data_IF_135157638809
#
_entry.id   IF_135157638809
#
_cell.length_a   1.000
_cell.length_b   1.000
_cell.length_c   1.000
_cell.angle_alpha   90.00
_cell.angle_beta   90.00
_cell.angle_gamma   90.00
#
_symmetry.space_group_name_H-M   'P 1'
#
loop_
_entity.id
_entity.type
_entity.pdbx_description
1 polymer ?
#
# COMPACT_ATOMS: atom_id res chain seq x y z
N UNK A 1 21.49 -41.05 -47.97
CA UNK A 1 19.92 -41.16 -46.92
C UNK A 1 19.88 -41.77 -46.45
N UNK A 2 20.01 -40.33 -45.14
CA UNK A 2 19.76 -41.17 -43.78
C UNK A 2 18.48 -40.38 -43.07
N UNK A 3 17.72 -41.15 -42.72
CA UNK A 3 16.70 -40.71 -41.85
C UNK A 3 16.80 -40.16 -40.52
N UNK A 4 16.77 -38.89 -40.65
CA UNK A 4 16.08 -38.04 -39.36
C UNK A 4 15.18 -38.35 -39.22
N UNK A 5 14.79 -39.04 -37.88
CA UNK A 5 13.70 -39.66 -37.02
C UNK A 5 13.49 -38.35 -36.37
N UNK A 6 12.33 -38.19 -36.33
CA UNK A 6 11.50 -37.02 -35.61
C UNK A 6 11.69 -37.38 -34.19
N UNK A 7 11.62 -36.02 -33.65
CA UNK A 7 12.55 -36.37 -32.26
C UNK A 7 10.57 -36.86 -31.75
N UNK A 8 10.28 -37.81 -31.46
CA UNK A 8 9.25 -38.26 -30.50
C UNK A 8 8.83 -37.85 -29.23
N UNK A 9 7.92 -37.23 -28.86
CA UNK A 9 7.37 -36.82 -27.50
C UNK A 9 8.62 -36.37 -26.20
N UNK A 10 8.57 -35.19 -26.35
CA UNK A 10 9.26 -34.76 -25.08
C UNK A 10 7.94 -33.84 -24.31
N UNK A 11 6.89 -34.94 -23.42
CA UNK A 11 6.16 -34.26 -22.74
C UNK A 11 6.82 -33.44 -21.52
N UNK A 12 6.74 -32.17 -21.17
CA UNK A 12 7.30 -31.42 -20.47
C UNK A 12 6.36 -31.56 -19.73
N UNK A 13 6.69 -32.27 -18.35
CA UNK A 13 6.10 -32.53 -17.17
C UNK A 13 6.30 -30.98 -16.26
N UNK A 14 5.46 -30.09 -16.65
CA UNK A 14 4.97 -29.13 -15.57
C UNK A 14 4.59 -29.82 -14.04
N UNK A 15 5.73 -29.71 -13.40
CA UNK A 15 5.87 -30.30 -12.01
C UNK A 15 4.78 -29.33 -11.08
N UNK A 16 3.65 -29.89 -10.85
CA UNK A 16 2.85 -29.60 -10.10
C UNK A 16 3.18 -29.70 -8.50
N UNK A 17 4.26 -28.79 -8.43
CA UNK A 17 4.21 -28.29 -7.19
C UNK A 17 3.64 -27.59 -7.06
N UNK A 18 2.03 -27.14 -6.43
CA UNK A 18 1.75 -26.52 -5.74
C UNK A 18 2.51 -26.29 -4.55
N UNK A 19 3.64 -25.61 -5.14
CA UNK A 19 3.77 -24.07 -4.00
C UNK A 19 2.68 -23.66 -3.63
N UNK A 20 2.28 -23.83 -2.60
CA UNK A 20 0.84 -23.07 -2.27
C UNK A 20 1.79 -21.69 -2.27
N UNK A 21 1.07 -20.94 -3.25
CA UNK A 21 1.38 -19.24 -3.71
C UNK A 21 1.37 -18.41 -2.17
N UNK A 22 2.66 -18.54 -1.41
CA UNK A 22 2.19 -17.78 -0.38
C UNK A 22 2.52 -16.63 -0.66
N UNK A 23 1.90 -16.08 -1.23
CA UNK A 23 1.38 -14.59 -1.37
C UNK A 23 2.45 -14.02 -0.21
N UNK A 24 3.43 -12.91 -0.90
CA UNK A 24 4.32 -12.54 0.22
C UNK A 24 3.16 -11.61 1.17
N UNK A 25 3.87 -11.69 2.89
CA UNK A 25 2.97 -11.49 3.72
C UNK A 25 2.89 -9.87 3.35
N UNK A 26 1.50 -9.74 2.89
CA UNK A 26 0.90 -8.30 2.37
C UNK A 26 0.76 -7.76 4.30
N UNK A 27 1.43 -6.35 4.46
CA UNK A 27 0.80 -5.82 5.14
C UNK A 27 -0.89 -5.31 4.97
N UNK A 28 -1.62 -5.22 6.30
CA UNK A 28 -2.68 -4.54 5.62
C UNK A 28 -3.05 -3.47 6.59
N UNK A 29 -3.30 -2.12 6.19
CA UNK A 29 -3.31 -0.91 6.79
C UNK A 29 -5.04 -0.39 6.63
N UNK A 30 -5.29 -0.45 7.61
CA UNK A 30 -6.85 -0.01 8.72
C UNK A 30 -6.97 1.47 8.27
N UNK A 31 -8.14 2.08 7.78
CA UNK A 31 -8.69 3.59 7.96
C UNK A 31 -10.13 3.15 8.89
N UNK A 32 -9.86 3.84 9.68
CA UNK A 32 -10.64 3.86 10.27
C UNK A 32 -11.56 5.50 10.78
N UNK A 33 -12.64 5.33 10.75
CA UNK A 33 -13.55 6.55 11.23
C UNK A 33 -14.41 6.04 13.11
N UNK A 34 -13.50 6.72 13.85
CA UNK A 34 -13.67 6.10 15.06
C UNK A 34 -13.50 4.37 15.35
N UNK A 35 -14.68 4.04 15.65
CA UNK A 35 -14.51 2.87 16.54
C UNK A 35 -14.75 1.66 14.53
N UNK A 36 -15.40 2.39 13.76
CA UNK A 36 -15.71 1.69 12.32
C UNK A 36 -14.51 1.51 11.53
N UNK A 37 -14.25 0.31 10.67
CA UNK A 37 -13.32 0.18 9.54
C UNK A 37 -14.63 1.04 7.97
N UNK A 38 -13.27 1.83 7.89
CA UNK A 38 -14.04 2.97 6.15
C UNK A 38 -13.17 1.93 5.48
N UNK A 39 -12.19 1.77 5.46
CA UNK A 39 -11.60 1.19 3.85
C UNK A 39 -10.03 0.01 4.79
N UNK A 40 -9.83 -0.38 3.98
CA UNK A 40 -8.44 -1.47 4.13
C UNK A 40 -7.50 -0.89 2.96
N UNK A 41 -5.90 -1.06 2.96
CA UNK A 41 -5.76 -0.55 2.08
C UNK A 41 -3.78 -1.88 2.33
N UNK A 42 -3.84 -3.04 1.28
CA UNK A 42 -2.56 -3.24 1.89
C UNK A 42 -1.68 -3.41 1.23
N UNK A 43 0.04 -3.91 1.26
CA UNK A 43 1.52 -3.19 1.08
C UNK A 43 1.52 -3.54 -0.62
N UNK A 44 0.95 -4.21 -1.01
CA UNK A 44 0.48 -4.55 -2.29
C UNK A 44 -0.42 -3.53 -3.72
N UNK A 45 -1.25 -2.79 -2.71
CA UNK A 45 -2.31 -2.08 -3.39
C UNK A 45 -3.48 -2.52 -3.71
N UNK A 46 -3.74 -3.51 -3.11
CA UNK A 46 -5.58 -4.39 -3.21
C UNK A 46 -6.01 -3.20 -1.96
N UNK A 47 -7.38 -2.98 -2.37
CA UNK A 47 -8.00 -2.06 -1.04
C UNK A 47 -9.88 -2.57 -1.64
N UNK A 48 -10.16 -2.37 -0.32
CA UNK A 48 -11.04 -2.67 -0.23
C UNK A 48 -12.04 -1.30 0.63
N UNK A 49 -13.14 -0.81 0.19
CA UNK A 49 -13.75 0.38 1.05
C UNK A 49 -15.24 -0.63 1.26
N UNK A 50 -15.53 -0.39 3.21
CA UNK A 50 -16.24 -0.87 3.70
C UNK A 50 -17.38 0.07 3.84
N UNK A 51 -17.26 1.90 3.92
CA UNK A 51 -18.08 2.53 4.12
C UNK A 51 -17.84 4.34 3.35
N UNK A 52 -18.17 4.17 2.13
CA UNK A 52 -18.20 5.46 1.55
C UNK A 52 -18.12 6.54 2.39
N UNK A 53 -19.64 6.50 2.73
CA UNK A 53 -19.94 8.05 3.40
C UNK A 53 -18.58 8.73 4.56
N UNK A 54 -18.18 7.37 5.25
CA UNK A 54 -17.10 7.72 6.14
C UNK A 54 -15.64 8.05 5.41
N UNK A 55 -15.24 8.32 4.24
CA UNK A 55 -13.98 8.21 3.59
C UNK A 55 -13.88 9.31 4.27
N UNK A 56 -12.10 9.58 4.49
CA UNK A 56 -11.54 10.57 4.69
C UNK A 56 -11.71 11.50 3.14
N UNK A 57 -11.52 12.34 3.67
CA UNK A 57 -11.58 13.27 2.05
C UNK A 57 -10.86 13.37 1.17
N UNK A 58 -9.66 13.59 1.38
CA UNK A 58 -8.46 13.02 0.80
C UNK A 58 -7.77 12.06 0.42
N UNK A 59 -8.40 11.04 0.40
CA UNK A 59 -8.46 9.42 0.29
C UNK A 59 -9.03 8.81 -0.92
N UNK A 60 -8.40 8.27 -1.93
CA UNK A 60 -9.35 7.86 -3.09
C UNK A 60 -8.37 6.80 -2.89
N UNK A 61 -9.76 5.53 -3.17
CA UNK A 61 -9.65 4.04 -3.43
C UNK A 61 -10.37 3.85 -4.71
N UNK A 62 -9.68 2.70 -5.12
CA UNK A 62 -10.36 2.15 -6.34
C UNK A 62 -10.63 0.66 -5.94
N UNK A 63 -11.47 -0.11 -5.57
CA UNK A 63 -11.58 -1.61 -5.73
C UNK A 63 -11.56 -2.64 -6.66
N UNK A 64 -10.34 -3.49 -6.65
CA UNK A 64 -10.22 -4.08 -8.02
C UNK A 64 -11.44 -4.88 -8.13
N UNK A 65 -11.56 -5.47 -9.33
CA UNK A 65 -12.38 -6.18 -9.99
C UNK A 65 -12.09 -7.78 -9.57
N UNK A 66 -12.53 -9.14 -10.61
CA UNK A 66 -12.47 -9.86 -10.76
C UNK A 66 -10.67 -10.38 -11.04
N UNK A 67 -10.22 -9.45 -11.96
CA UNK A 67 -9.05 -9.97 -11.79
C UNK A 67 -7.80 -8.38 -11.87
N UNK A 68 -6.73 -9.26 -11.21
CA UNK A 68 -5.41 -7.58 -10.84
C UNK A 68 -5.15 -7.10 -11.49
N UNK A 69 -5.36 -5.63 -10.99
CA UNK A 69 -5.14 -4.92 -12.08
C UNK A 69 -3.93 -3.88 -11.26
N UNK A 70 -2.93 -4.15 -11.99
CA UNK A 70 -1.82 -3.31 -11.98
C UNK A 70 -1.68 -1.82 -11.66
N UNK A 71 -2.36 -0.91 -12.39
CA UNK A 71 -2.53 0.42 -12.69
C UNK A 71 -3.36 0.40 -11.20
N UNK A 72 -4.68 -0.03 -10.87
CA UNK A 72 -4.98 0.61 -9.99
C UNK A 72 -4.52 0.53 -8.75
N UNK A 73 -3.84 -0.91 -8.58
CA UNK A 73 -2.91 -0.33 -7.22
C UNK A 73 -1.83 0.07 -7.44
N UNK A 74 -0.91 0.39 -8.16
CA UNK A 74 -0.03 1.28 -7.85
C UNK A 74 -0.99 2.85 -7.80
N UNK A 75 -2.05 3.39 -8.54
CA UNK A 75 -3.03 4.57 -8.02
C UNK A 75 -3.22 4.34 -6.57
N UNK A 76 -4.13 3.16 -6.40
CA UNK A 76 -4.09 2.81 -4.67
C UNK A 76 -3.00 3.50 -3.69
N UNK A 77 -1.78 2.76 -3.63
CA UNK A 77 -0.47 3.09 -2.92
C UNK A 77 -0.17 4.44 -2.89
N UNK A 78 -0.02 5.15 -4.57
CA UNK A 78 0.07 6.39 -4.24
C UNK A 78 -0.76 7.48 -3.99
N UNK A 79 -1.98 7.04 -3.99
CA UNK A 79 -3.29 8.21 -3.19
C UNK A 79 -3.00 7.88 -1.71
N UNK A 80 -2.92 6.68 -1.32
CA UNK A 80 -2.38 6.35 0.06
C UNK A 80 -1.72 7.02 1.11
N UNK A 81 -0.25 6.58 0.40
CA UNK A 81 1.03 7.35 0.74
C UNK A 81 0.85 9.13 0.36
N UNK A 82 0.50 9.71 -0.46
CA UNK A 82 0.35 11.02 -0.38
C UNK A 82 -0.81 11.39 0.71
N UNK A 83 -1.67 10.73 1.20
CA UNK A 83 -2.81 10.61 2.51
C UNK A 83 -2.12 10.81 3.71
N UNK A 84 -1.44 9.59 3.51
CA UNK A 84 -0.35 9.39 4.71
C UNK A 84 0.85 10.66 4.94
N UNK A 85 1.02 11.47 3.89
CA UNK A 85 2.50 12.52 3.82
C UNK A 85 2.01 13.57 4.28
N UNK A 86 0.34 14.18 4.15
CA UNK A 86 -0.02 15.17 4.29
C UNK A 86 -0.26 15.21 5.53
N UNK A 87 -0.52 14.11 6.50
CA UNK A 87 -0.77 14.32 8.23
C UNK A 87 0.39 14.50 8.78
N UNK A 88 1.96 14.12 8.07
CA UNK A 88 2.79 14.39 8.46
C UNK A 88 2.85 16.54 8.99
N UNK A 89 3.41 16.83 10.01
CA UNK A 89 3.51 18.19 10.05
C UNK A 89 4.87 19.00 9.19
N UNK A 90 3.97 19.66 8.79
CA UNK A 90 4.91 20.66 7.34
C UNK A 90 6.27 21.30 7.76
N UNK A 91 7.46 21.03 7.30
CA UNK A 91 8.65 21.53 7.82
C UNK A 91 8.53 23.16 8.13
N UNK A 92 8.09 23.78 7.89
CA UNK A 92 8.11 25.08 7.98
C UNK A 92 7.67 25.19 9.12
N UNK A 93 6.76 24.71 9.56
CA UNK A 93 6.22 24.94 11.32
C UNK A 93 7.69 25.29 12.37
N UNK A 94 7.23 26.09 13.16
CA UNK A 94 8.73 26.77 13.96
C UNK A 94 9.41 25.35 15.06
N UNK A 95 9.06 24.28 14.94
CA UNK A 95 9.42 23.14 16.15
C UNK A 95 9.84 21.66 15.07
N UNK A 96 9.41 21.82 13.94
CA UNK A 96 8.89 20.94 12.89
C UNK A 96 9.66 19.73 13.02
N UNK A 97 11.85 20.40 12.85
CA UNK A 97 13.03 20.00 13.01
C UNK A 97 13.17 19.36 14.21
N UNK A 98 13.23 19.70 15.32
CA UNK A 98 13.62 19.78 16.36
C UNK A 98 12.62 18.47 16.51
N UNK A 99 11.10 18.04 16.43
CA UNK A 99 10.25 17.39 16.48
C UNK A 99 11.10 15.99 16.03
N UNK A 100 11.27 16.42 14.74
CA UNK A 100 12.03 14.91 13.79
C UNK A 100 13.19 14.60 14.42
N UNK A 101 14.08 15.63 14.77
CA UNK A 101 15.35 15.22 15.01
C UNK A 101 15.43 14.41 16.75
N UNK A 102 13.75 14.66 17.32
CA UNK A 102 13.77 13.89 18.34
C UNK A 102 13.30 12.55 19.03
N UNK A 103 12.55 12.27 17.82
CA UNK A 103 11.91 10.58 17.29
C UNK A 103 13.36 10.13 16.20
N UNK A 104 14.10 10.93 16.23
CA UNK A 104 15.38 9.77 15.16
C UNK A 104 14.49 9.91 13.48
N UNK A 105 13.87 10.82 13.10
CA UNK A 105 13.48 10.55 11.87
C UNK A 105 13.83 11.29 11.22
N UNK A 106 14.73 10.70 9.72
CA UNK A 106 15.10 11.76 8.60
C UNK A 106 14.45 12.91 8.63
N UNK A 107 15.04 14.01 7.88
CA UNK A 107 13.91 15.02 7.00
C UNK A 107 13.49 14.53 6.17
N UNK A 108 12.79 14.01 5.66
CA UNK A 108 11.74 13.05 4.75
C UNK A 108 11.74 14.28 3.55
N UNK A 109 12.30 14.08 2.28
CA UNK A 109 12.16 14.95 1.34
C UNK A 109 11.02 14.47 0.35
N UNK A 110 10.79 13.07 0.67
CA UNK A 110 10.26 12.20 -0.28
C UNK A 110 8.51 12.33 0.43
N UNK A 111 7.31 12.33 -0.40
CA UNK A 111 6.17 12.21 0.47
C UNK A 111 6.20 10.55 0.86
N UNK A 112 6.87 9.24 -0.06
CA UNK A 112 7.10 7.98 0.61
C UNK A 112 7.65 8.30 2.13
N UNK A 113 8.27 8.78 2.31
CA UNK A 113 9.34 8.61 3.54
C UNK A 113 8.39 9.54 4.70
N UNK A 114 7.90 10.70 4.11
CA UNK A 114 6.90 11.18 5.22
C UNK A 114 5.67 10.11 5.66
N UNK A 115 5.01 9.63 4.78
CA UNK A 115 3.96 8.17 4.57
C UNK A 115 4.45 7.42 5.84
N UNK A 116 5.81 6.70 5.87
CA UNK A 116 6.10 5.90 6.95
C UNK A 116 6.67 6.89 7.83
N UNK A 117 6.83 7.80 8.01
CA UNK A 117 6.82 8.63 9.44
C UNK A 117 5.42 8.58 10.14
N UNK A 118 4.76 9.26 9.36
CA UNK A 118 3.25 8.90 9.59
C UNK A 118 2.51 7.76 9.96
N UNK A 119 2.93 6.81 9.67
CA UNK A 119 2.16 4.73 9.41
C UNK A 119 3.18 5.07 10.85
N UNK A 120 3.95 5.44 11.47
CA UNK A 120 5.16 4.68 12.68
C UNK A 120 4.16 5.14 13.72
N UNK A 121 2.92 6.57 14.05
CA UNK A 121 2.18 6.76 14.63
C UNK A 121 1.09 6.58 14.20
N UNK A 122 0.36 5.95 13.28
CA UNK A 122 -0.81 5.32 12.80
C UNK A 122 -1.77 6.65 12.28
N UNK A 123 -0.91 7.41 11.63
CA UNK A 123 -1.70 8.40 10.55
C UNK A 123 -2.10 10.09 11.49
N UNK A 124 -2.35 9.77 12.63
CA UNK A 124 -2.49 10.53 14.04
C UNK A 124 -2.14 11.89 13.87
N UNK A 125 -2.58 12.58 12.91
CA UNK A 125 -2.23 14.20 13.30
C UNK A 125 -3.15 14.79 14.44
N UNK A 126 -2.20 16.09 14.88
CA UNK A 126 -2.92 16.64 15.49
C UNK A 126 -3.79 17.63 14.85
N UNK A 127 -4.38 17.68 13.83
CA UNK A 127 -5.29 17.95 13.25
C UNK A 127 -6.51 17.07 12.90
N UNK A 128 -6.08 16.30 13.29
CA UNK A 128 -7.29 14.96 13.54
C UNK A 128 -8.48 15.59 14.65
N UNK A 129 -9.14 16.23 14.45
CA UNK A 129 -10.48 16.57 15.27
C UNK A 129 -11.65 15.73 14.71
N UNK A 130 -11.56 15.42 15.68
CA UNK A 130 -13.27 14.21 16.17
C UNK A 130 -14.08 14.73 14.87
#
# INVERSE_FOLDING_TARGET
MEQNHIVSNLEIELNTNTASEQDPKSDIYEVMHMDRLVASVSSSGAAKIFNRKFMPYDLYLEEEGAEVDIDTRINNLDNFYHWCASRVLSLDRKYAKEIFNSIGAAQAVTDRERAHISLSYHCVSLTDVF
#
